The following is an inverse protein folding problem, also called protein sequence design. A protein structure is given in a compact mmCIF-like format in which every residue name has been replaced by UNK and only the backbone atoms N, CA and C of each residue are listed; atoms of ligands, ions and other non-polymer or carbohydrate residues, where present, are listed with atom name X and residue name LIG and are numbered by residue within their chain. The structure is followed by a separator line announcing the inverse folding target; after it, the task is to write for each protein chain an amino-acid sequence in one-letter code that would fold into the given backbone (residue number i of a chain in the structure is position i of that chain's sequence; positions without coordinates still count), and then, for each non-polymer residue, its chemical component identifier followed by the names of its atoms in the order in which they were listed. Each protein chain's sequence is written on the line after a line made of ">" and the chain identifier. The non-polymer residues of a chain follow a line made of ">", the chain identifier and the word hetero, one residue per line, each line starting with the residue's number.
data_IF_088037591067
#
_entry.id   IF_088037591067
#
_cell.length_a   1.000
_cell.length_b   1.000
_cell.length_c   1.000
_cell.angle_alpha   90.00
_cell.angle_beta   90.00
_cell.angle_gamma   90.00
#
_symmetry.space_group_name_H-M   'P 1'
#
loop_
_entity.id
_entity.type
_entity.pdbx_description
1 polymer ?
#
# COMPACT_ATOMS: atom_id res chain seq x y z
N UNK A 1 -7.35 -17.74 6.98
CA UNK A 1 -6.89 -16.80 7.94
C UNK A 1 -6.88 -15.29 7.76
N UNK A 2 -7.65 -14.46 7.80
CA UNK A 2 -7.58 -13.17 7.74
C UNK A 2 -6.02 -12.38 8.04
N UNK A 3 -5.32 -12.27 6.72
CA UNK A 3 -3.83 -11.16 7.18
C UNK A 3 -3.96 -9.44 6.58
N UNK A 4 -3.27 -8.78 7.24
CA UNK A 4 -3.27 -7.39 6.83
C UNK A 4 -1.68 -6.69 6.27
N UNK A 5 -1.53 -6.69 5.44
CA UNK A 5 -0.73 -6.26 4.69
C UNK A 5 0.13 -4.89 4.67
N UNK A 6 0.97 -4.47 5.31
CA UNK A 6 1.21 -2.93 5.20
C UNK A 6 2.66 -2.60 4.23
N UNK A 7 2.40 -1.73 3.85
CA UNK A 7 3.60 -0.63 2.95
C UNK A 7 3.13 0.26 2.53
N UNK A 8 4.33 0.80 2.12
CA UNK A 8 4.48 2.58 1.67
C UNK A 8 4.56 2.60 0.36
N UNK A 9 3.99 3.62 -0.53
CA UNK A 9 4.38 4.36 -1.80
C UNK A 9 4.65 5.92 -1.62
N UNK A 10 5.84 5.98 -2.13
CA UNK A 10 6.71 6.98 -2.45
C UNK A 10 6.75 6.97 -4.08
N UNK A 11 5.89 8.46 -4.73
CA UNK A 11 6.58 8.67 -5.82
C UNK A 11 7.85 9.44 -6.19
N UNK A 12 8.89 8.79 -6.90
CA UNK A 12 10.55 9.72 -7.18
C UNK A 12 9.67 10.14 -8.30
N UNK A 13 11.47 10.80 -8.96
CA UNK A 13 11.08 11.58 -9.88
C UNK A 13 10.56 10.46 -11.19
N UNK A 14 10.13 11.42 -12.54
CA UNK A 14 8.89 11.11 -13.59
C UNK A 14 8.36 9.91 -13.27
N UNK A 15 7.54 10.51 -12.08
CA UNK A 15 5.91 9.67 -11.83
C UNK A 15 6.43 7.84 -11.63
N UNK A 16 7.60 7.67 -11.23
CA UNK A 16 8.40 6.26 -10.78
C UNK A 16 7.83 6.02 -9.51
N UNK A 17 6.68 4.60 -9.19
CA UNK A 17 6.42 4.78 -7.99
C UNK A 17 7.38 3.87 -7.42
N UNK A 18 7.73 3.83 -6.13
CA UNK A 18 8.24 3.07 -5.69
C UNK A 18 7.58 2.41 -3.95
N UNK A 19 7.57 1.30 -4.08
CA UNK A 19 6.72 0.47 -3.04
C UNK A 19 7.80 0.06 -2.19
N UNK A 20 7.51 0.04 -0.83
CA UNK A 20 8.18 -0.30 0.06
C UNK A 20 6.92 -1.52 1.26
N UNK A 21 7.14 -2.63 0.70
CA UNK A 21 6.60 -3.72 1.85
C UNK A 21 7.08 -3.80 3.47
N UNK A 22 6.30 -3.57 4.24
CA UNK A 22 6.38 -3.46 5.36
C UNK A 22 6.11 -4.42 6.59
N UNK A 23 5.13 -5.23 6.23
CA UNK A 23 5.04 -7.02 6.96
C UNK A 23 3.80 -6.79 7.06
N UNK A 24 3.42 -8.41 7.56
CA UNK A 24 2.41 -8.79 7.23
C UNK A 24 1.72 -9.34 9.03
N UNK A 25 0.31 -8.75 9.60
CA UNK A 25 -0.42 -8.96 10.60
C UNK A 25 -1.62 -9.65 10.53
N UNK A 26 -1.53 -9.75 11.70
CA UNK A 26 -2.62 -10.83 12.08
C UNK A 26 -3.88 -9.92 12.27
N UNK A 27 -4.04 -8.49 12.80
CA UNK A 27 -5.27 -7.49 12.67
C UNK A 27 -4.90 -6.46 12.04
N UNK A 28 -5.79 -5.48 12.32
CA UNK A 28 -5.98 -4.32 11.38
C UNK A 28 -5.42 -3.19 12.42
N UNK A 29 -5.52 -3.63 13.54
CA UNK A 29 -4.86 -2.95 14.88
C UNK A 29 -3.08 -3.42 14.89
N UNK A 30 -2.80 -3.97 14.89
CA UNK A 30 -1.36 -4.86 14.81
C UNK A 30 -0.50 -4.12 13.53
N UNK A 31 -1.05 -3.51 12.58
CA UNK A 31 -0.68 -2.46 11.20
C UNK A 31 -0.76 -1.80 11.28
N UNK A 32 -1.89 -1.27 12.26
CA UNK A 32 -1.85 0.71 12.35
C UNK A 32 -0.76 0.97 13.94
N UNK A 33 -0.78 0.11 14.36
CA UNK A 33 0.35 0.27 15.52
C UNK A 33 1.81 0.15 14.87
N UNK A 34 2.02 -0.50 13.73
CA UNK A 34 3.26 -0.83 13.42
C UNK A 34 4.02 0.67 12.10
N UNK A 35 2.67 1.14 11.21
CA UNK A 35 2.70 2.06 11.03
C UNK A 35 3.13 3.59 12.14
N UNK A 36 2.19 3.40 12.83
CA UNK A 36 2.91 4.89 14.09
C UNK A 36 4.54 4.48 14.79
N UNK A 37 4.54 3.60 14.64
CA UNK A 37 6.51 3.24 14.91
C UNK A 37 6.93 4.35 13.61
N UNK A 38 6.54 3.55 12.16
CA UNK A 38 7.02 3.55 11.06
C UNK A 38 7.20 4.54 10.35
N UNK A 39 6.26 5.98 10.72
CA UNK A 39 5.70 7.29 10.25
C UNK A 39 6.69 8.32 11.45
N UNK A 40 7.81 7.60 11.93
CA UNK A 40 8.81 8.43 12.40
C UNK A 40 10.02 8.19 11.98
N UNK A 41 9.79 6.93 11.15
CA UNK A 41 11.33 6.82 10.65
C UNK A 41 11.67 7.87 9.36
N UNK A 42 13.14 8.13 8.69
CA UNK A 42 13.28 8.99 7.92
C UNK A 42 12.94 8.82 6.29
N UNK A 43 12.41 9.48 5.48
CA UNK A 43 11.62 9.17 4.76
C UNK A 43 9.92 8.89 4.50
N UNK A 44 9.65 8.09 5.39
CA UNK A 44 8.36 7.56 5.43
C UNK A 44 7.43 8.76 6.30
N UNK A 45 8.41 9.95 7.32
CA UNK A 45 7.58 10.52 8.23
C UNK A 45 7.33 11.88 7.08
N UNK A 46 7.75 12.00 5.68
CA UNK A 46 7.71 12.70 4.91
C UNK A 46 6.42 12.59 3.96
N UNK A 47 5.76 11.23 4.35
CA UNK A 47 4.55 10.62 3.54
C UNK A 47 3.61 9.90 4.82
N UNK A 48 3.37 10.51 6.13
CA UNK A 48 2.92 9.63 6.85
C UNK A 48 1.56 8.98 7.26
N UNK A 49 0.36 9.58 6.02
CA UNK A 49 -0.89 9.27 6.08
C UNK A 49 -0.72 7.95 5.64
N UNK A 50 -2.13 7.31 6.47
CA UNK A 50 -2.59 5.91 5.94
C UNK A 50 -4.00 6.50 4.76
N UNK A 51 -3.71 5.63 3.47
CA UNK A 51 -4.26 5.78 2.36
C UNK A 51 -5.75 4.81 2.68
N UNK A 52 -7.05 5.15 2.93
CA UNK A 52 -8.02 4.46 2.59
C UNK A 52 -8.52 4.48 1.21
N UNK A 53 -8.81 3.40 0.60
CA UNK A 53 -9.71 3.17 -0.59
C UNK A 53 -11.13 4.07 -1.07
N UNK A 54 -11.51 4.26 0.53
CA UNK A 54 -12.82 4.71 0.31
C UNK A 54 -12.63 6.46 0.55
N UNK A 55 -11.25 7.10 1.02
CA UNK A 55 -11.08 8.60 1.30
C UNK A 55 -11.26 8.93 -0.46
N UNK A 56 -12.39 9.25 -0.86
CA UNK A 56 -12.53 9.32 -2.58
C UNK A 56 -12.29 11.08 -2.08
N UNK A 57 -11.59 11.74 -1.62
CA UNK A 57 -11.32 13.15 -1.79
C UNK A 57 -9.50 13.40 -1.61
N UNK A 58 -8.35 12.74 -2.01
CA UNK A 58 -7.19 12.91 -2.04
C UNK A 58 -6.16 12.66 -3.75
N UNK A 59 -5.99 13.05 -3.64
CA UNK A 59 -4.96 13.55 -5.01
C UNK A 59 -3.69 12.77 -4.66
N UNK A 60 -3.66 12.31 -3.25
CA UNK A 60 -2.27 12.03 -2.11
C UNK A 60 -2.49 10.43 -2.36
N UNK A 61 -1.13 10.50 -3.53
CA UNK A 61 -1.02 8.81 -3.93
C UNK A 61 0.57 8.72 -3.17
N UNK A 62 0.76 9.58 -2.03
CA UNK A 62 2.00 8.52 -1.36
C UNK A 62 1.42 8.68 0.07
N UNK A 63 1.91 7.32 0.64
CA UNK A 63 1.77 7.10 1.94
C UNK A 63 1.65 5.76 2.70
N UNK A 64 1.48 5.21 3.64
CA UNK A 64 0.85 3.95 3.81
C UNK A 64 -0.33 3.47 3.58
N UNK A 65 -0.52 2.20 2.81
CA UNK A 65 -1.45 1.26 2.73
C UNK A 65 -1.51 0.05 3.83
N UNK A 66 -2.82 -0.70 3.89
CA UNK A 66 -3.35 -1.53 4.62
C UNK A 66 -4.14 -2.32 3.61
N UNK A 67 -3.78 -3.85 3.79
CA UNK A 67 -4.59 -4.46 2.36
C UNK A 67 -4.95 -5.33 2.96
N UNK A 68 -6.01 -6.05 3.11
CA UNK A 68 -6.67 -7.39 3.56
C UNK A 68 -6.66 -7.93 2.58
N UNK A 69 -6.10 -9.19 3.18
CA UNK A 69 -6.18 -10.63 2.94
C UNK A 69 -6.69 -11.68 3.43
N UNK A 70 -6.67 -12.34 2.54
CA UNK A 70 -7.44 -13.79 2.93
C UNK A 70 -6.29 -15.36 2.80
N UNK A 71 -5.27 -15.78 3.65
CA UNK A 71 -4.21 -16.75 3.60
C UNK A 71 -5.26 -18.00 2.96
N UNK A 72 -4.14 -18.44 1.81
CA UNK A 72 -4.69 -19.60 0.75
C UNK A 72 -6.01 -19.37 -0.34
N UNK A 73 -6.26 -17.57 -0.45
CA UNK A 73 -7.50 -17.32 -1.93
C UNK A 73 -6.57 -16.67 -2.45
N UNK A 74 -6.71 -16.42 -3.63
CA UNK A 74 -6.50 -15.58 -4.58
C UNK A 74 -7.25 -14.41 -4.08
N UNK A 75 -6.37 -13.00 -4.63
CA UNK A 75 -7.16 -11.48 -4.06
C UNK A 75 -7.79 -11.09 -5.89
N UNK A 76 -8.78 -10.12 -5.31
CA UNK A 76 -9.76 -9.87 -5.89
C UNK A 76 -9.12 -10.06 -7.88
N UNK A 77 -7.95 -10.58 -8.34
CA UNK A 77 -7.19 -10.52 -9.77
C UNK A 77 -8.13 -11.49 -10.45
N UNK A 78 -8.96 -11.62 -11.23
CA UNK A 78 -9.62 -13.12 -12.14
C UNK A 78 -8.83 -12.87 -13.42
N UNK A 79 -7.93 -12.23 -13.98
CA UNK A 79 -7.74 -12.39 -15.32
C UNK A 79 -5.90 -11.91 -16.08
N UNK A 80 -5.18 -12.38 -16.43
CA UNK A 80 -4.02 -12.24 -15.93
C UNK A 80 -3.60 -10.93 -17.18
N UNK A 81 -2.22 -10.89 -17.13
CA UNK A 81 -1.78 -9.39 -17.30
C UNK A 81 -1.87 -9.55 -18.73
N UNK A 82 -2.54 -7.96 -19.37
CA UNK A 82 -2.35 -8.28 -20.79
C UNK A 82 -1.88 -6.73 -20.90
N UNK A 83 -0.10 -6.39 -21.66
CA UNK A 83 -0.10 -5.75 -21.76
C UNK A 83 -0.73 -4.74 -23.13
N UNK A 84 -1.00 -4.13 -23.21
CA UNK A 84 -1.68 -3.14 -24.25
C UNK A 84 -0.09 -2.38 -24.56
N UNK A 85 0.28 -3.15 -26.15
CA UNK A 85 1.29 -2.06 -26.35
C UNK A 85 0.76 -0.91 -26.69
N UNK A 86 1.17 0.35 -25.89
CA UNK A 86 0.85 1.52 -26.34
C UNK A 86 0.86 1.95 -27.78
N UNK A 87 0.80 1.82 -28.64
CA UNK A 87 1.23 2.42 -30.34
C UNK A 87 1.25 4.26 -30.33
N UNK A 88 2.39 4.05 -30.09
CA UNK A 88 3.04 5.24 -30.88
C UNK A 88 2.44 6.41 -31.86
#
# INVERSE_FOLDING_TARGET
>A
MILYIVGHLHILYDDVEDIKFLGIFSTKEKAKKAIQMLSKQPGFKDFPKIIDDNDIETDVIQGFYITKVVVDEIAEWKEGFTTVKWKE
#
